data_IF_542071187263
#
_entry.id   IF_542071187263
#
_cell.length_a   1.000
_cell.length_b   1.000
_cell.length_c   1.000
_cell.angle_alpha   90.00
_cell.angle_beta   90.00
_cell.angle_gamma   90.00
#
_symmetry.space_group_name_H-M   'P 1'
#
loop_
_entity.id
_entity.type
_entity.pdbx_description
1 polymer ?
#
# COMPACT_ATOMS: atom_id res chain seq x y z
N UNK A 1 -12.44 -12.99 -29.66
CA UNK A 1 -11.26 -12.20 -28.64
C UNK A 1 -12.57 -11.47 -28.15
N UNK A 2 -13.33 -10.64 -27.94
CA UNK A 2 -13.76 -10.23 -27.32
C UNK A 2 -14.72 -10.10 -26.23
N UNK A 3 -15.24 -11.71 -25.66
CA UNK A 3 -15.28 -12.55 -24.65
C UNK A 3 -14.76 -12.16 -23.56
N UNK A 4 -13.13 -12.54 -23.95
CA UNK A 4 -11.89 -12.29 -22.73
C UNK A 4 -11.90 -11.10 -21.83
N UNK A 5 -12.30 -10.18 -22.80
CA UNK A 5 -12.06 -8.62 -22.99
C UNK A 5 -13.42 -8.46 -21.71
N UNK A 6 -14.00 -8.95 -22.06
CA UNK A 6 -15.64 -8.61 -21.01
C UNK A 6 -15.33 -9.02 -19.82
N UNK A 7 -14.99 -10.56 -19.96
CA UNK A 7 -14.55 -11.26 -18.57
C UNK A 7 -13.68 -10.54 -17.29
N UNK A 8 -12.49 -9.81 -18.34
CA UNK A 8 -11.49 -9.14 -17.48
C UNK A 8 -12.20 -7.62 -16.66
N UNK A 9 -12.68 -6.60 -17.68
CA UNK A 9 -14.03 -5.70 -17.24
C UNK A 9 -14.97 -6.25 -16.12
N UNK A 10 -14.82 -7.43 -16.10
CA UNK A 10 -15.90 -7.63 -15.01
C UNK A 10 -15.64 -7.98 -13.76
N UNK A 11 -14.33 -8.47 -13.39
CA UNK A 11 -13.53 -8.88 -12.40
C UNK A 11 -13.24 -8.06 -12.25
N UNK A 12 -12.36 -6.90 -12.70
CA UNK A 12 -11.87 -5.12 -12.23
C UNK A 12 -13.10 -4.30 -11.59
N UNK A 13 -14.11 -4.26 -12.18
CA UNK A 13 -15.56 -4.01 -11.58
C UNK A 13 -15.87 -4.22 -10.41
N UNK A 14 -15.49 -5.80 -10.13
CA UNK A 14 -16.16 -6.34 -9.13
C UNK A 14 -15.07 -6.72 -8.09
N UNK A 15 -13.63 -6.70 -8.26
CA UNK A 15 -13.10 -6.23 -7.15
C UNK A 15 -12.96 -4.51 -7.00
N UNK A 16 -13.15 -3.45 -7.16
CA UNK A 16 -13.04 -1.89 -7.12
C UNK A 16 -14.69 -2.16 -6.06
N UNK A 17 -15.57 -2.47 -6.53
CA UNK A 17 -16.55 -2.55 -5.36
C UNK A 17 -16.77 -3.59 -4.19
N UNK A 18 -15.72 -4.74 -4.20
CA UNK A 18 -15.12 -5.16 -3.00
C UNK A 18 -14.00 -4.37 -1.88
N UNK A 19 -13.72 -3.66 -2.76
CA UNK A 19 -12.15 -3.16 -2.16
C UNK A 19 -13.22 -1.44 -1.56
N UNK A 20 -14.04 -1.22 -2.04
CA UNK A 20 -14.86 0.33 -1.69
C UNK A 20 -15.57 -0.55 0.31
N UNK A 21 -16.56 -1.84 -0.08
CA UNK A 21 -17.17 -3.00 0.49
C UNK A 21 -15.98 -3.45 1.69
N UNK A 22 -14.57 -3.14 1.89
CA UNK A 22 -13.64 -3.71 2.65
C UNK A 22 -13.72 -5.75 2.96
N UNK A 23 -14.55 -5.78 1.44
CA UNK A 23 -14.19 -7.51 1.66
C UNK A 23 -12.55 -8.17 0.79
N UNK A 24 -11.63 -8.18 1.73
CA UNK A 24 -10.60 -8.30 0.79
C UNK A 24 -10.70 -9.26 0.84
N UNK A 25 -10.64 -10.29 1.82
CA UNK A 25 -10.56 -12.12 0.95
C UNK A 25 -11.54 -12.11 -0.20
N UNK A 26 -12.60 -11.86 -0.48
CA UNK A 26 -12.79 -11.27 -2.49
C UNK A 26 -11.76 -10.69 -3.22
N UNK A 27 -11.56 -9.60 -2.31
CA UNK A 27 -10.51 -8.76 -3.15
C UNK A 27 -9.38 -9.87 -4.00
N UNK A 28 -8.87 -10.29 -2.84
CA UNK A 28 -7.58 -11.56 -2.90
C UNK A 28 -8.00 -12.88 -4.03
N UNK A 29 -9.47 -13.27 -3.67
CA UNK A 29 -9.68 -14.56 -4.67
C UNK A 29 -9.92 -14.05 -6.16
N UNK A 30 -10.03 -12.48 -6.18
CA UNK A 30 -10.61 -12.04 -7.85
C UNK A 30 -8.95 -12.04 -8.34
N UNK A 31 -8.22 -11.29 -7.59
CA UNK A 31 -7.00 -10.74 -8.29
C UNK A 31 -5.96 -11.88 -8.45
N UNK A 32 -6.53 -13.01 -7.59
CA UNK A 32 -5.61 -14.18 -8.41
C UNK A 32 -6.39 -14.68 -9.67
N UNK A 33 -7.52 -14.86 -9.73
CA UNK A 33 -8.16 -15.33 -10.75
C UNK A 33 -7.94 -14.54 -11.90
N UNK A 34 -7.80 -12.71 -12.18
CA UNK A 34 -7.24 -12.12 -12.79
C UNK A 34 -5.92 -12.13 -13.26
N UNK A 35 -5.29 -12.89 -12.31
CA UNK A 35 -3.92 -13.18 -12.84
C UNK A 35 -3.72 -13.89 -13.60
N UNK A 36 -4.33 -15.40 -13.37
CA UNK A 36 -4.81 -16.74 -14.37
C UNK A 36 -5.54 -16.43 -15.39
N UNK A 37 -6.19 -15.45 -15.26
CA UNK A 37 -7.32 -15.29 -16.80
C UNK A 37 -6.11 -14.25 -18.17
N UNK A 38 -5.14 -13.31 -17.23
CA UNK A 38 -5.30 -12.31 -18.11
C UNK A 38 -3.56 -12.04 -17.47
N UNK A 39 -2.59 -12.88 -17.65
CA UNK A 39 -1.48 -12.25 -17.34
C UNK A 39 -0.76 -11.19 -17.64
N UNK A 40 -1.03 -10.14 -18.62
CA UNK A 40 -0.83 -8.99 -18.83
C UNK A 40 -0.90 -8.32 -17.48
N UNK A 41 -1.89 -8.69 -16.81
CA UNK A 41 -2.53 -7.82 -15.64
C UNK A 41 -1.72 -8.47 -14.30
N UNK A 42 -0.68 -8.99 -14.62
CA UNK A 42 0.15 -9.79 -13.52
C UNK A 42 0.54 -8.86 -12.03
N UNK A 43 0.73 -7.37 -12.47
CA UNK A 43 1.64 -7.00 -11.56
C UNK A 43 -0.24 -5.74 -10.92
N UNK A 44 -0.90 -5.86 -11.46
CA UNK A 44 -1.91 -4.82 -10.60
C UNK A 44 -2.54 -6.35 -9.60
N UNK A 45 -2.71 -7.37 -10.03
CA UNK A 45 -3.15 -8.42 -9.30
C UNK A 45 -2.08 -8.50 -8.19
N UNK A 46 -0.43 -8.57 -8.46
CA UNK A 46 0.51 -8.46 -7.12
C UNK A 46 -0.20 -7.39 -6.08
N UNK A 47 -0.47 -5.79 -6.67
CA UNK A 47 -0.60 -5.08 -6.29
C UNK A 47 -2.04 -5.17 -4.84
N UNK A 48 -3.20 -5.65 -5.73
CA UNK A 48 -4.22 -5.84 -5.57
C UNK A 48 -4.38 -7.10 -4.10
N UNK A 49 -3.55 -8.10 -4.53
CA UNK A 49 -3.52 -9.12 -3.25
C UNK A 49 -2.36 -8.90 -2.12
N UNK A 50 -1.62 -7.73 -2.06
CA UNK A 50 -1.22 -7.27 -1.08
C UNK A 50 -1.54 -6.45 -0.26
N UNK A 51 -2.17 -5.29 -1.05
CA UNK A 51 -3.65 -4.88 -0.60
C UNK A 51 -4.31 -5.26 0.44
N UNK A 52 -4.92 -6.57 -0.50
CA UNK A 52 -6.08 -7.39 0.29
C UNK A 52 -5.41 -7.83 1.55
N UNK A 53 -3.94 -8.41 1.59
CA UNK A 53 -3.75 -9.39 2.69
C UNK A 53 -3.60 -7.73 3.95
N UNK A 54 -2.83 -7.08 3.39
CA UNK A 54 -2.38 -6.21 4.59
C UNK A 54 -3.49 -5.27 5.08
N UNK A 55 -5.22 -5.26 4.62
CA UNK A 55 -5.78 -4.57 5.01
C UNK A 55 -6.57 -5.62 5.51
N UNK A 56 -6.74 -6.84 5.49
CA UNK A 56 -7.50 -7.76 6.08
C UNK A 56 -6.62 -8.41 7.71
N UNK A 57 -5.25 -8.34 7.80
CA UNK A 57 -4.42 -8.02 8.29
C UNK A 57 -4.73 -7.09 9.67
N UNK A 58 -5.45 -5.68 9.06
CA UNK A 58 -5.11 -4.81 10.02
C UNK A 58 -6.14 -4.32 10.45
N UNK A 59 -7.82 -5.00 9.88
CA UNK A 59 -8.75 -4.71 10.48
C UNK A 59 -8.52 -6.15 11.97
N UNK A 60 -8.09 -7.06 11.86
CA UNK A 60 -8.10 -7.74 13.15
C UNK A 60 -6.62 -7.14 13.89
N UNK A 61 -5.57 -6.55 13.92
CA UNK A 61 -4.79 -6.40 14.43
C UNK A 61 -4.09 -4.62 14.06
N UNK A 62 -4.50 -4.28 14.93
CA UNK A 62 -3.59 -2.70 14.92
C UNK A 62 -2.51 -2.57 14.79
N UNK A 63 -2.10 -1.81 14.80
CA UNK A 63 -0.47 -1.22 14.25
C UNK A 63 0.28 -0.97 15.77
N UNK A 64 -0.23 -1.37 16.62
CA UNK A 64 0.43 -0.74 17.78
C UNK A 64 1.80 -1.75 18.33
N UNK A 65 2.50 -1.12 19.23
CA UNK A 65 4.26 -1.39 19.01
C UNK A 65 4.18 -3.52 20.01
N UNK A 66 3.15 -3.56 20.34
CA UNK A 66 2.38 -4.91 20.93
C UNK A 66 2.51 -6.16 19.77
N UNK A 67 1.92 -5.56 18.87
CA UNK A 67 1.45 -6.42 17.62
C UNK A 67 2.84 -6.33 16.35
N UNK A 68 3.60 -5.99 16.67
CA UNK A 68 4.74 -5.58 15.77
C UNK A 68 5.64 -6.97 15.28
N UNK A 69 5.61 -7.55 16.28
CA UNK A 69 6.60 -9.29 15.59
C UNK A 69 5.47 -9.75 15.35
N UNK A 70 4.02 -10.00 15.32
CA UNK A 70 2.62 -10.64 15.16
C UNK A 70 3.05 -10.32 13.25
N UNK A 71 3.25 -9.43 13.05
CA UNK A 71 2.80 -8.39 11.91
C UNK A 71 3.94 -8.84 10.70
N UNK A 72 5.21 -8.24 11.33
CA UNK A 72 6.27 -8.77 10.83
C UNK A 72 6.20 -10.38 10.05
N UNK A 73 5.64 -11.06 10.92
CA UNK A 73 4.90 -12.63 10.58
C UNK A 73 4.02 -12.86 9.40
N UNK A 74 2.66 -12.41 9.76
CA UNK A 74 1.80 -12.32 8.73
C UNK A 74 1.48 -11.62 7.47
N UNK A 75 2.49 -10.14 7.75
CA UNK A 75 2.43 -9.30 6.23
C UNK A 75 3.90 -9.58 5.48
N UNK A 76 4.84 -10.87 5.57
CA UNK A 76 5.68 -11.11 4.90
C UNK A 76 5.16 -11.06 3.17
N UNK A 77 4.00 -12.10 3.16
CA UNK A 77 3.35 -12.29 1.64
C UNK A 77 2.86 -10.80 1.45
N UNK A 78 1.92 -10.54 2.05
CA UNK A 78 1.86 -8.88 1.40
C UNK A 78 3.10 -8.27 1.17
N UNK A 79 3.97 -7.79 1.97
CA UNK A 79 5.22 -7.12 1.48
C UNK A 79 5.55 -8.12 0.21
N UNK A 80 5.82 -9.21 0.17
CA UNK A 80 6.15 -9.61 -1.27
C UNK A 80 5.50 -9.27 -2.72
N UNK A 81 4.47 -9.42 -2.69
CA UNK A 81 3.63 -9.42 -3.47
C UNK A 81 3.37 -7.63 -3.76
N UNK A 82 3.77 -6.44 -2.94
CA UNK A 82 3.53 -5.31 -2.47
C UNK A 82 5.03 -4.76 -3.50
N UNK A 83 6.31 -5.69 -3.33
CA UNK A 83 7.29 -5.09 -3.74
C UNK A 83 7.90 -5.57 -5.24
N UNK A 84 6.96 -6.87 -5.60
CA UNK A 84 6.77 -6.91 -7.12
C UNK A 84 5.99 -5.93 -7.57
N UNK A 85 5.25 -5.43 -7.30
CA UNK A 85 4.65 -4.77 -7.95
C UNK A 85 4.75 -2.97 -7.68
N UNK A 86 6.31 -2.65 -7.35
CA UNK A 86 6.99 -1.36 -6.96
C UNK A 86 8.01 -1.62 -8.20
N UNK A 87 8.02 -2.75 -8.58
CA UNK A 87 9.11 -2.54 -9.24
C UNK A 87 8.84 -1.89 -11.00
N UNK A 88 10.44 -2.14 -11.54
CA UNK A 88 10.23 -1.17 -12.49
C UNK A 88 8.74 -1.51 -13.56
N UNK A 89 8.93 -3.09 -13.33
CA UNK A 89 7.26 -3.30 -14.25
C UNK A 89 6.26 -3.17 -13.90
N UNK A 90 6.00 -3.23 -12.44
CA UNK A 90 4.70 -2.29 -11.44
C UNK A 90 4.67 -1.06 -12.22
N UNK A 91 6.28 -0.19 -12.42
CA UNK A 91 5.44 0.85 -12.93
C UNK A 91 5.53 1.38 -14.11
N UNK A 92 5.75 0.10 -15.38
CA UNK A 92 4.97 0.30 -16.53
C UNK A 92 3.73 0.04 -16.55
N UNK A 93 3.15 -0.81 -15.47
CA UNK A 93 1.63 -1.45 -14.93
C UNK A 93 1.28 -0.08 -14.40
N UNK A 94 1.44 1.01 -14.16
CA UNK A 94 0.69 1.85 -13.38
C UNK A 94 0.74 1.81 -11.85
N UNK A 95 1.19 0.76 -11.58
CA UNK A 95 1.05 0.40 -10.02
C UNK A 95 2.00 0.55 -8.77
N UNK A 96 2.98 1.03 -9.32
CA UNK A 96 4.26 0.95 -8.70
C UNK A 96 4.11 2.31 -7.52
N UNK A 97 3.69 3.36 -7.33
CA UNK A 97 3.65 4.32 -6.25
C UNK A 97 2.37 3.96 -5.29
N UNK A 98 1.48 3.51 -5.96
CA UNK A 98 0.45 2.98 -4.84
C UNK A 98 0.87 1.87 -4.33
N UNK A 99 1.85 1.07 -4.83
CA UNK A 99 2.43 -0.36 -4.26
C UNK A 99 3.30 0.37 -3.29
N UNK A 100 4.45 1.77 -3.27
CA UNK A 100 4.81 1.95 -2.44
C UNK A 100 3.68 2.77 -1.01
N UNK A 101 2.58 3.12 -1.20
CA UNK A 101 2.13 3.63 -0.20
C UNK A 101 1.44 2.60 1.15
N UNK A 102 1.14 1.50 0.09
CA UNK A 102 0.74 0.61 0.83
C UNK A 102 2.43 -0.03 1.71
N UNK A 103 3.59 -0.15 1.12
CA UNK A 103 4.63 -0.60 2.13
C UNK A 103 4.73 0.76 2.54
N UNK A 104 4.45 1.45 2.61
CA UNK A 104 4.91 2.23 3.55
C UNK A 104 4.11 2.19 4.94
N UNK A 105 2.75 1.71 5.13
CA UNK A 105 1.44 1.23 5.99
C UNK A 105 1.79 0.19 6.38
N UNK A 106 2.69 -0.86 5.69
CA UNK A 106 3.24 -2.28 6.03
C UNK A 106 4.38 -2.19 6.73
N UNK A 107 5.00 -1.26 6.60
CA UNK A 107 6.28 -0.89 7.18
C UNK A 107 6.26 -0.14 8.70
N UNK A 108 5.24 0.45 8.52
CA UNK A 108 4.43 0.74 10.22
C UNK A 108 4.48 0.02 10.94
N UNK A 109 3.58 -1.00 10.69
CA UNK A 109 2.88 -1.76 11.03
C UNK A 109 3.94 -2.86 11.56
N UNK A 110 5.16 -2.95 10.99
CA UNK A 110 5.90 -3.55 10.99
C UNK A 110 7.50 -3.10 11.95
N UNK A 111 7.00 -1.90 12.50
CA UNK A 111 7.82 -0.84 13.19
C UNK A 111 9.20 -0.59 12.55
N UNK A 112 9.53 -0.48 11.16
CA UNK A 112 10.40 -0.76 10.50
C UNK A 112 9.90 0.88 9.61
N UNK A 113 10.26 1.91 10.76
CA UNK A 113 10.18 3.54 10.66
C UNK A 113 10.62 3.73 9.36
N UNK A 114 12.06 3.83 9.42
CA UNK A 114 13.19 4.48 8.49
C UNK A 114 12.43 3.52 6.42
N UNK A 115 12.02 2.50 6.58
CA UNK A 115 11.90 1.99 5.57
C UNK A 115 10.08 2.58 5.21
N UNK A 116 9.28 2.61 5.67
CA UNK A 116 7.90 3.14 5.68
C UNK A 116 8.21 4.85 5.09
N UNK A 117 9.00 5.53 5.71
CA UNK A 117 9.56 6.93 5.50
C UNK A 117 9.71 7.22 3.58
N UNK A 118 11.31 5.98 4.26
CA UNK A 118 11.66 5.66 2.45
C UNK A 118 10.67 5.64 0.90
N UNK A 119 9.51 4.30 1.54
CA UNK A 119 8.31 4.11 0.62
C UNK A 119 7.65 5.36 0.35
N UNK A 120 7.31 6.22 1.07
CA UNK A 120 6.52 7.65 0.82
C UNK A 120 7.56 8.53 -0.06
N UNK A 121 8.60 8.58 -0.15
CA UNK A 121 9.80 9.21 -0.63
C UNK A 121 9.53 8.88 -2.42
N UNK A 122 9.35 7.31 -2.58
CA UNK A 122 9.62 6.77 -3.63
C UNK A 122 7.96 6.28 -4.58
N UNK A 123 7.05 6.91 -3.66
CA UNK A 123 5.76 7.13 -4.33
C UNK A 123 5.63 8.59 -4.64
N UNK A 124 6.62 9.71 -4.26
CA UNK A 124 6.50 10.76 -4.07
C UNK A 124 4.73 11.49 -3.86
N UNK A 125 4.48 11.47 -2.69
CA UNK A 125 3.55 10.94 -2.07
C UNK A 125 2.73 12.55 -2.15
N UNK A 126 3.93 13.80 -2.31
CA UNK A 126 3.40 15.18 -2.21
C UNK A 126 2.49 15.12 -3.57
N UNK A 127 2.98 14.71 -4.26
CA UNK A 127 2.56 15.06 -5.76
C UNK A 127 1.42 14.53 -5.62
N UNK A 128 0.60 13.73 -4.99
CA UNK A 128 -0.80 13.06 -5.14
C UNK A 128 -2.12 14.02 -4.20
N UNK A 129 -1.69 14.99 -3.45
CA UNK A 129 -2.97 16.32 -3.44
C UNK A 129 -2.95 16.92 -4.46
N UNK A 130 -2.38 17.37 -5.44
CA UNK A 130 -3.15 17.77 -6.32
C UNK A 130 -4.02 16.92 -7.67
N UNK A 131 -4.09 16.16 -7.56
CA UNK A 131 -5.09 15.11 -8.49
C UNK A 131 -6.05 14.87 -8.23
N UNK A 132 -7.29 14.56 -8.82
CA UNK A 132 -8.47 13.91 -8.91
C UNK A 132 -8.14 12.80 -8.75
N UNK A 133 -8.72 11.66 -7.50
CA UNK A 133 -8.64 10.75 -7.61
C UNK A 133 -9.66 10.04 -7.36
N UNK A 134 -9.87 8.69 -7.28
CA UNK A 134 -11.05 7.38 -6.92
C UNK A 134 -11.19 7.94 -5.08
N UNK A 135 -12.20 7.37 -4.82
CA UNK A 135 -12.12 7.32 -3.19
C UNK A 135 -10.87 6.57 -2.65
N UNK A 136 -10.92 5.23 -3.17
CA UNK A 136 -9.88 4.60 -2.64
C UNK A 136 -8.46 5.11 -2.49
N UNK A 137 -7.77 5.80 -3.63
CA UNK A 137 -6.78 6.35 -3.73
C UNK A 137 -6.58 7.61 -2.76
N UNK A 138 -7.81 8.46 -2.30
CA UNK A 138 -8.12 9.70 -1.82
C UNK A 138 -7.20 8.96 -0.60
N UNK A 139 -8.27 7.57 -0.18
CA UNK A 139 -8.07 7.27 1.59
C UNK A 139 -6.39 6.55 1.66
N UNK A 140 -5.95 6.11 0.45
CA UNK A 140 -4.58 5.55 0.58
C UNK A 140 -3.58 6.40 1.08
N UNK A 141 -4.06 7.74 -0.36
CA UNK A 141 -3.43 8.75 0.04
C UNK A 141 -3.07 9.42 1.12
N UNK A 142 -4.50 9.65 2.02
CA UNK A 142 -4.67 10.59 3.66
C UNK A 142 -4.24 9.65 4.66
N UNK A 143 -3.87 8.20 4.50
CA UNK A 143 -3.49 7.02 5.94
C UNK A 143 -2.31 7.29 5.55
N UNK A 144 -1.62 7.69 4.48
CA UNK A 144 0.01 7.58 3.89
C UNK A 144 0.69 8.58 4.85
N UNK A 145 -0.17 10.06 4.41
CA UNK A 145 0.90 11.30 5.06
C UNK A 145 0.45 11.24 6.71
N UNK A 146 -0.87 10.71 7.33
CA UNK A 146 -1.07 10.47 8.87
C UNK A 146 -0.19 9.71 9.43
N UNK A 147 -0.16 8.35 8.32
CA UNK A 147 1.19 7.53 8.66
C UNK A 147 2.83 8.19 8.99
N UNK A 148 2.92 8.60 7.84
CA UNK A 148 4.14 9.41 7.75
C UNK A 148 4.63 10.39 8.27
N UNK A 149 3.22 10.77 9.19
CA UNK A 149 3.59 11.85 10.41
C UNK A 149 4.37 10.61 11.59
N UNK A 150 3.33 9.65 11.58
CA UNK A 150 3.88 8.86 13.23
C UNK A 150 5.29 8.31 12.71
N UNK A 151 5.25 7.68 11.52
CA UNK A 151 6.93 7.05 11.21
C UNK A 151 7.70 8.24 11.70
N UNK A 152 7.30 9.49 11.59
CA UNK A 152 8.44 10.61 12.15
C UNK A 152 9.07 10.65 13.18
N UNK A 153 7.35 10.73 14.21
CA UNK A 153 7.43 10.70 15.78
C UNK A 153 8.13 9.79 16.21
N UNK A 154 8.03 8.19 15.45
CA UNK A 154 8.55 7.07 16.19
C UNK A 154 10.29 7.03 15.64
N UNK A 155 10.52 7.46 14.43
CA UNK A 155 11.84 7.96 14.63
C UNK A 155 13.15 7.96 15.31
N UNK A 156 13.87 7.41 16.08
CA UNK A 156 14.60 8.10 17.53
C UNK A 156 15.79 7.77 16.59
N UNK A 157 16.15 7.53 15.59
CA UNK A 157 17.40 7.63 14.92
C UNK A 157 18.22 9.02 15.01
N UNK A 158 17.53 10.11 15.48
CA UNK A 158 18.15 11.35 15.16
C UNK A 158 18.49 11.85 16.72
N UNK A 159 19.97 12.15 17.43
CA UNK A 159 20.12 13.06 18.49
C UNK A 159 20.14 14.33 18.25
N UNK A 160 20.45 14.82 17.17
CA UNK A 160 20.68 16.23 17.36
C UNK A 160 19.18 17.45 16.70
N UNK A 161 19.84 18.60 17.64
CA UNK A 161 18.46 19.56 17.91
C UNK A 161 17.95 19.99 16.54
N UNK A 162 19.35 20.30 15.60
CA UNK A 162 19.08 20.36 13.87
C UNK A 162 18.03 19.73 13.63
N UNK A 163 18.04 18.25 13.21
CA UNK A 163 17.78 17.02 12.51
C UNK A 163 16.21 16.91 13.53
N UNK A 164 16.01 17.37 14.51
CA UNK A 164 14.66 17.35 15.35
C UNK A 164 13.86 18.50 14.71
N UNK A 165 14.81 19.60 14.39
CA UNK A 165 14.01 20.68 14.03
C UNK A 165 13.11 20.52 12.95
N UNK A 166 14.32 19.80 11.59
CA UNK A 166 13.49 19.83 10.56
C UNK A 166 12.22 18.97 10.41
N UNK A 167 12.42 17.29 11.50
CA UNK A 167 11.51 16.85 11.56
C UNK A 167 10.13 17.19 11.79
N UNK A 168 10.19 18.31 12.98
CA UNK A 168 8.79 19.03 13.05
C UNK A 168 8.24 19.96 12.35
N UNK A 169 9.09 20.66 11.44
CA UNK A 169 8.82 21.16 10.02
C UNK A 169 8.49 20.31 9.00
N UNK A 170 8.60 18.86 8.97
CA UNK A 170 8.14 18.13 7.88
C UNK A 170 6.83 17.14 8.52
N UNK A 171 6.46 17.09 9.81
CA UNK A 171 5.47 16.81 10.50
C UNK A 171 4.14 18.17 9.85
N UNK A 172 4.93 19.00 9.89
CA UNK A 172 3.67 20.28 9.54
C UNK A 172 2.82 20.82 8.26
N UNK A 173 4.29 20.04 7.43
CA UNK A 173 3.87 19.95 5.73
C UNK A 173 3.20 18.70 5.03
#
# INVERSE_FOLDING_TARGET
>A
MTGRAKVTLRIEVEIEKCREESQWTKVIELAEQLKEKSPEFEYLAQFLIGEGRLENYLEEWQPVDANVNKAKLNLMEARRNLQIASDDKGRKAGVALDAHLLLGKLYYACGQYDQGLNSYKLAELHTLTEKKLPLRSLKIVAESFAIKGLCLQKDTTSTSKFKKAEREQEILK
#
